data_IF_449190270625
#
_entry.id   IF_449190270625
#
_cell.length_a   1.000
_cell.length_b   1.000
_cell.length_c   1.000
_cell.angle_alpha   90.00
_cell.angle_beta   90.00
_cell.angle_gamma   90.00
#
_symmetry.space_group_name_H-M   'P 1'
#
loop_
_entity.id
_entity.type
_entity.pdbx_description
1 polymer ?
#
# COMPACT_ATOMS: atom_id res chain seq x y z
N UNK A 1 13.46 7.41 4.53
CA UNK A 1 13.62 6.26 3.76
C UNK A 1 15.17 6.16 3.62
N UNK A 2 15.15 6.62 2.38
CA UNK A 2 16.82 6.65 0.93
C UNK A 2 17.24 7.38 1.80
N UNK A 3 16.77 8.85 1.98
CA UNK A 3 17.74 9.49 3.01
C UNK A 3 18.33 9.75 3.92
N UNK A 4 18.15 8.74 5.00
CA UNK A 4 17.84 7.73 6.31
C UNK A 4 19.32 6.81 5.86
N UNK A 5 19.27 6.64 4.71
CA UNK A 5 20.44 5.81 4.18
C UNK A 5 21.32 6.38 3.43
N UNK A 6 21.51 7.76 3.20
CA UNK A 6 22.03 8.62 2.36
C UNK A 6 22.17 7.91 1.26
N UNK A 7 20.66 7.66 0.73
CA UNK A 7 20.47 6.89 -1.13
C UNK A 7 19.77 7.89 -1.60
N UNK A 8 20.02 7.92 -3.37
CA UNK A 8 19.24 8.43 -4.11
C UNK A 8 18.59 8.28 -5.24
N UNK A 9 17.04 7.67 -4.88
CA UNK A 9 16.59 6.47 -5.72
C UNK A 9 16.54 7.37 -7.64
N UNK A 10 17.16 6.12 -8.44
CA UNK A 10 16.48 6.47 -10.04
C UNK A 10 15.55 7.00 -10.05
N UNK A 11 14.21 7.41 -10.19
CA UNK A 11 13.02 7.80 -10.50
C UNK A 11 13.04 7.14 -11.79
N UNK A 12 12.18 6.33 -11.93
CA UNK A 12 12.08 5.64 -13.67
C UNK A 12 10.80 6.36 -14.10
N UNK A 13 9.54 6.14 -13.45
CA UNK A 13 8.17 6.71 -13.84
C UNK A 13 7.66 7.06 -12.30
N UNK A 14 7.06 8.05 -12.82
CA UNK A 14 6.04 8.66 -11.88
C UNK A 14 4.29 8.18 -12.11
N UNK A 15 3.96 7.59 -10.93
CA UNK A 15 2.42 6.62 -11.70
C UNK A 15 1.35 6.90 -9.83
N UNK A 16 0.24 6.96 -9.91
CA UNK A 16 -0.91 7.83 -8.96
C UNK A 16 -1.29 6.51 -8.68
N UNK A 17 -1.39 4.80 -9.19
CA UNK A 17 -1.94 3.84 -9.07
C UNK A 17 -1.12 2.53 -9.04
N UNK A 18 -1.08 1.93 -8.20
CA UNK A 18 -0.83 0.97 -7.12
C UNK A 18 -0.86 -0.41 -8.76
N UNK A 19 -1.58 -0.78 -9.15
CA UNK A 19 -1.99 -1.45 -9.89
C UNK A 19 -1.30 -1.23 -11.48
N UNK A 20 -1.15 -0.17 -11.79
CA UNK A 20 0.05 0.21 -12.68
C UNK A 20 1.61 0.20 -12.83
N UNK A 21 1.88 0.31 -11.18
CA UNK A 21 3.15 -0.27 -10.49
C UNK A 21 3.27 -1.37 -10.93
N UNK A 22 2.33 -1.84 -10.35
CA UNK A 22 3.09 -3.69 -10.22
C UNK A 22 2.89 -3.97 -11.47
N UNK A 23 1.99 -3.96 -12.63
CA UNK A 23 2.10 -4.10 -14.15
C UNK A 23 3.83 -3.43 -14.65
N UNK A 24 3.61 -2.38 -14.31
CA UNK A 24 5.10 -1.67 -14.76
C UNK A 24 6.77 -3.00 -14.02
N UNK A 25 6.68 -3.20 -12.90
CA UNK A 25 7.49 -4.10 -11.98
C UNK A 25 7.50 -5.29 -13.08
N UNK A 26 6.17 -5.93 -12.63
CA UNK A 26 6.29 -7.45 -13.83
C UNK A 26 6.98 -7.55 -15.09
N UNK A 27 6.79 -6.12 -15.74
CA UNK A 27 7.00 -5.70 -16.83
C UNK A 27 8.87 -5.59 -17.33
N UNK A 28 9.16 -5.61 -15.75
CA UNK A 28 10.91 -5.71 -16.07
C UNK A 28 11.45 -4.15 -15.35
N UNK A 29 10.35 -3.33 -15.75
CA UNK A 29 10.41 -1.81 -15.80
C UNK A 29 11.66 -1.50 -14.68
N UNK A 30 11.35 -1.96 -13.87
CA UNK A 30 12.44 -1.60 -12.11
C UNK A 30 11.44 -1.83 -11.10
N UNK A 31 12.04 -1.86 -9.63
CA UNK A 31 11.26 -2.04 -8.39
C UNK A 31 10.31 -1.03 -7.72
N UNK A 32 9.59 -1.24 -7.24
CA UNK A 32 8.89 -0.78 -6.53
C UNK A 32 8.71 -0.89 -4.75
N UNK A 33 8.50 0.08 -4.11
CA UNK A 33 7.89 0.01 -2.78
C UNK A 33 6.15 0.17 -2.54
N UNK A 34 5.69 -0.44 -1.98
CA UNK A 34 3.90 -0.82 -1.68
C UNK A 34 3.66 -1.33 -0.89
N UNK A 35 3.12 -1.23 -0.03
CA UNK A 35 1.79 -1.54 1.11
C UNK A 35 2.45 -3.05 0.59
N UNK A 36 2.47 -4.24 2.10
CA UNK A 36 2.81 -5.34 1.67
C UNK A 36 1.48 -6.63 1.34
N UNK A 37 0.36 -5.70 2.13
CA UNK A 37 -0.85 -6.88 1.62
C UNK A 37 -1.28 -6.48 0.39
N UNK A 38 -0.73 -5.21 -0.16
CA UNK A 38 -1.18 -4.76 -1.70
C UNK A 38 -0.80 -5.77 -2.90
N UNK A 39 0.56 -6.78 -2.79
CA UNK A 39 1.08 -8.06 -3.33
C UNK A 39 0.66 -9.13 -3.31
N UNK A 40 -0.15 -9.37 -2.32
CA UNK A 40 -0.30 -10.88 -1.83
C UNK A 40 -0.72 -11.51 -3.32
N UNK A 41 -1.72 -11.32 -3.67
CA UNK A 41 -1.83 -11.84 -5.15
C UNK A 41 -0.76 -12.42 -6.40
N UNK A 42 -0.49 -11.42 -6.36
CA UNK A 42 0.52 -11.41 -7.62
C UNK A 42 1.85 -11.79 -6.82
N UNK A 43 2.36 -12.66 -5.24
CA UNK A 43 3.11 -13.28 -4.61
C UNK A 43 2.96 -14.36 -4.87
N UNK A 44 1.40 -14.53 -4.63
CA UNK A 44 0.71 -16.09 -4.35
C UNK A 44 0.99 -16.81 -5.48
N UNK A 45 0.51 -16.05 -6.92
CA UNK A 45 0.78 -16.35 -8.18
C UNK A 45 2.34 -16.53 -8.83
N UNK A 46 3.06 -16.00 -8.26
CA UNK A 46 4.62 -15.98 -8.59
C UNK A 46 4.47 -15.10 -9.86
N UNK A 47 4.12 -14.19 -9.81
CA UNK A 47 4.25 -13.05 -10.97
C UNK A 47 5.19 -11.61 -10.67
N UNK A 48 5.10 -12.00 -9.43
CA UNK A 48 5.84 -10.79 -8.18
C UNK A 48 7.19 -11.64 -7.41
N UNK A 49 8.35 -10.95 -6.78
CA UNK A 49 8.99 -11.53 -5.73
C UNK A 49 9.38 -10.05 -5.09
N UNK A 50 9.09 -10.43 -3.35
CA UNK A 50 8.62 -9.22 -2.30
C UNK A 50 10.72 -9.85 -1.70
N UNK A 51 11.54 -8.40 -1.77
CA UNK A 51 12.30 -8.57 -0.79
C UNK A 51 12.02 -8.29 0.83
N UNK A 52 12.54 -8.27 2.16
CA UNK A 52 12.43 -7.53 3.11
C UNK A 52 13.13 -5.95 2.85
N UNK A 53 12.49 -5.22 3.06
CA UNK A 53 13.02 -3.93 3.64
C UNK A 53 13.45 -3.74 4.98
N UNK A 54 14.91 -3.54 4.78
CA UNK A 54 15.54 -3.26 6.13
C UNK A 54 16.47 -1.78 6.25
N UNK A 55 15.79 -1.03 7.41
CA UNK A 55 15.58 -1.44 8.32
C UNK A 55 14.20 -1.58 8.12
N UNK A 56 13.34 -2.20 8.87
CA UNK A 56 11.74 -2.19 8.72
C UNK A 56 10.96 -1.36 9.01
N UNK A 57 9.85 -0.97 7.98
CA UNK A 57 8.70 0.36 8.36
C UNK A 57 7.32 -0.12 8.43
N UNK A 58 6.98 0.86 9.89
CA UNK A 58 5.41 0.66 9.51
C UNK A 58 4.78 1.47 9.01
N UNK A 59 3.79 1.53 8.18
CA UNK A 59 2.99 2.22 7.58
C UNK A 59 1.65 2.22 8.38
N UNK A 60 0.61 3.45 8.43
CA UNK A 60 -0.64 3.52 9.05
C UNK A 60 -1.80 4.13 8.11
N UNK A 61 -2.72 3.85 8.34
CA UNK A 61 -3.85 3.44 7.59
C UNK A 61 -4.84 4.29 8.43
N UNK A 62 -5.26 5.71 8.11
CA UNK A 62 -6.11 6.27 9.12
C UNK A 62 -7.67 5.96 8.20
N UNK A 63 -8.81 6.14 9.18
CA UNK A 63 -9.79 6.51 8.68
C UNK A 63 -10.40 7.78 8.92
N UNK A 64 -10.74 8.51 8.00
CA UNK A 64 -11.23 10.17 8.12
C UNK A 64 -13.14 9.71 8.22
N UNK A 65 -13.56 10.58 9.24
CA UNK A 65 -14.88 10.54 9.22
C UNK A 65 -15.29 12.54 9.04
N UNK A 66 -16.11 12.69 8.70
CA UNK A 66 -16.60 14.30 8.51
C UNK A 66 -17.46 14.57 9.74
N UNK A 67 -17.18 15.65 10.22
CA UNK A 67 -17.80 16.22 11.81
C UNK A 67 -19.49 16.37 10.88
N UNK A 68 -19.63 16.40 9.77
CA UNK A 68 -21.11 16.53 9.39
C UNK A 68 -21.73 15.39 9.62
N UNK A 69 -23.24 15.61 9.76
CA UNK A 69 -23.89 14.15 9.78
C UNK A 69 -24.17 13.97 8.40
N UNK A 70 -23.59 12.36 8.46
CA UNK A 70 -23.27 11.19 7.53
C UNK A 70 -24.82 10.17 7.62
N UNK A 71 -24.88 10.07 6.31
CA UNK A 71 -26.00 8.57 6.70
C UNK A 71 -25.73 7.46 7.21
N UNK A 72 -27.21 6.92 8.12
CA UNK A 72 -26.54 5.78 8.93
C UNK A 72 -25.99 4.57 8.00
N UNK A 73 -26.02 4.70 6.97
CA UNK A 73 -25.68 3.58 5.72
C UNK A 73 -24.20 3.99 5.21
N UNK A 74 -23.93 4.85 5.28
CA UNK A 74 -22.00 5.55 5.44
C UNK A 74 -21.80 5.02 6.61
N UNK A 75 -22.12 5.77 8.08
CA UNK A 75 -21.70 4.99 9.30
C UNK A 75 -21.29 3.64 9.35
N UNK A 76 -22.18 2.69 8.63
CA UNK A 76 -22.17 1.36 8.94
C UNK A 76 -21.01 0.71 8.03
N UNK A 77 -21.16 1.34 7.02
CA UNK A 77 -19.96 1.10 6.41
C UNK A 77 -18.45 1.34 6.65
N UNK A 78 -18.61 2.44 7.62
CA UNK A 78 -17.32 3.53 8.29
C UNK A 78 -16.86 2.08 9.50
N UNK A 79 -17.67 2.25 10.43
CA UNK A 79 -17.79 1.04 11.72
C UNK A 79 -17.11 -0.17 10.96
N UNK A 80 -18.06 -1.16 9.78
CA UNK A 80 -17.28 -2.22 9.04
C UNK A 80 -16.17 -2.17 8.84
N UNK A 81 -15.64 -1.22 8.05
CA UNK A 81 -14.14 -1.21 7.73
C UNK A 81 -13.09 -0.80 8.97
N UNK A 82 -13.60 0.22 9.43
CA UNK A 82 -12.76 -0.30 10.79
C UNK A 82 -12.76 -1.40 11.64
N UNK A 83 -14.03 -1.48 11.33
CA UNK A 83 -13.76 -3.24 12.36
C UNK A 83 -12.44 -4.09 11.86
N UNK A 84 -12.62 -4.44 10.20
CA UNK A 84 -11.56 -5.03 9.71
C UNK A 84 -10.29 -5.06 9.34
N UNK A 85 -9.92 -3.60 9.47
CA UNK A 85 -8.77 -3.09 9.73
C UNK A 85 -7.94 -3.33 11.01
N UNK A 86 -9.16 -3.50 12.23
CA UNK A 86 -8.44 -3.71 13.48
C UNK A 86 -8.32 -5.20 13.74
N UNK A 87 -8.78 -6.17 12.97
CA UNK A 87 -8.73 -7.66 12.99
C UNK A 87 -7.94 -8.41 12.18
N UNK A 88 -7.39 -7.50 11.48
CA UNK A 88 -6.04 -7.92 10.84
C UNK A 88 -4.85 -7.01 10.84
N UNK A 89 -4.72 -6.20 11.46
CA UNK A 89 -3.38 -5.97 12.79
C UNK A 89 -3.21 -6.89 13.99
#
# INVERSE_FOLDING_TARGET
MFEDLALRPRIRAVVDNIETMKVAVRAGAGIALIPAGSADNELRLGELLAKPLLPHRELSIVAYRSQKATSSRKEDVLREIVRRLRQEA
#
